data_IF_907019931682
#
_entry.id   IF_907019931682
#
_cell.length_a   1.000
_cell.length_b   1.000
_cell.length_c   1.000
_cell.angle_alpha   90.00
_cell.angle_beta   90.00
_cell.angle_gamma   90.00
#
_symmetry.space_group_name_H-M   'P 1'
#
loop_
_entity.id
_entity.type
_entity.pdbx_description
1 polymer ?
#
# COMPACT_ATOMS: atom_id res chain seq x y z
N UNK A 1 -20.32 -21.44 14.59
CA UNK A 1 -19.91 -20.69 13.47
C UNK A 1 -19.86 -19.26 14.08
N UNK A 2 -18.63 -18.50 14.50
CA UNK A 2 -18.16 -17.27 14.99
C UNK A 2 -18.84 -16.41 14.21
N UNK A 3 -19.70 -15.40 15.18
CA UNK A 3 -20.17 -14.04 14.10
C UNK A 3 -19.76 -12.68 14.64
N UNK A 4 -19.43 -12.10 13.64
CA UNK A 4 -18.70 -10.38 14.15
C UNK A 4 -19.83 -9.96 14.44
N UNK A 5 -19.28 -8.90 15.17
CA UNK A 5 -20.32 -7.72 16.74
C UNK A 5 -19.73 -6.49 15.35
N UNK A 6 -18.51 -6.58 14.80
CA UNK A 6 -18.41 -5.08 13.94
C UNK A 6 -18.27 -5.62 12.26
N UNK A 7 -19.18 -4.95 11.37
CA UNK A 7 -18.75 -5.80 9.99
C UNK A 7 -18.65 -4.26 9.07
N UNK A 8 -17.83 -4.78 8.13
CA UNK A 8 -18.00 -3.68 6.81
C UNK A 8 -18.79 -4.33 5.94
N UNK A 9 -19.62 -3.68 5.25
CA UNK A 9 -20.34 -4.02 3.97
C UNK A 9 -20.08 -2.47 3.12
N UNK A 10 -19.25 -3.89 1.69
CA UNK A 10 -18.88 -2.86 0.63
C UNK A 10 -20.17 -1.76 0.25
N UNK A 11 -20.09 -0.62 -0.46
CA UNK A 11 -20.63 0.02 -1.23
C UNK A 11 -20.68 -0.15 -2.56
N UNK A 12 -21.29 -1.13 -3.59
CA UNK A 12 -21.53 -1.01 -4.81
C UNK A 12 -20.04 -1.72 -5.50
N UNK A 13 -19.06 -0.27 -5.21
CA UNK A 13 -17.72 -0.39 -6.09
C UNK A 13 -17.26 -1.58 -5.96
N UNK A 14 -16.96 -2.20 -5.48
CA UNK A 14 -16.32 -3.70 -5.01
C UNK A 14 -14.99 -3.82 -4.62
N UNK A 15 -14.66 -4.61 -4.29
CA UNK A 15 -12.69 -4.45 -3.50
C UNK A 15 -11.61 -4.90 -4.27
N UNK A 16 -12.00 -4.53 -5.53
CA UNK A 16 -10.26 -4.50 -6.27
C UNK A 16 -10.00 -3.47 -7.11
N UNK A 17 -9.15 -3.08 -6.62
CA UNK A 17 -8.55 -1.76 -8.12
C UNK A 17 -7.34 -2.22 -9.07
N UNK A 18 -6.72 -1.37 -9.84
CA UNK A 18 -5.77 -1.59 -10.35
C UNK A 18 -4.38 -0.65 -10.16
N UNK A 19 -3.47 -1.25 -9.71
CA UNK A 19 -2.01 -0.46 -9.37
C UNK A 19 -1.77 0.58 -9.69
N UNK A 20 -2.20 1.77 -9.58
CA UNK A 20 -1.89 2.70 -9.77
C UNK A 20 -3.15 3.99 -10.23
N UNK A 21 -4.33 2.92 -9.75
CA UNK A 21 -5.40 3.81 -10.41
C UNK A 21 -5.56 4.83 -8.83
N UNK A 22 -5.98 6.27 -9.02
CA UNK A 22 -6.29 6.81 -7.75
C UNK A 22 -8.07 6.57 -7.55
N UNK A 23 -8.62 5.88 -6.45
CA UNK A 23 -10.08 5.42 -6.76
C UNK A 23 -10.47 5.65 -5.11
N UNK A 24 -12.00 6.14 -4.86
CA UNK A 24 -12.25 5.88 -3.72
C UNK A 24 -13.21 4.87 -3.56
N UNK A 25 -13.45 4.07 -2.19
CA UNK A 25 -13.99 3.35 -1.50
C UNK A 25 -14.54 3.54 -0.85
N UNK A 26 -15.82 2.95 -0.97
CA UNK A 26 -17.18 3.52 0.36
C UNK A 26 -17.40 2.58 0.79
N UNK A 27 -17.81 2.70 2.28
CA UNK A 27 -17.71 1.33 3.47
C UNK A 27 -19.05 1.75 4.56
N UNK A 28 -19.59 1.15 5.01
CA UNK A 28 -20.61 1.20 5.69
C UNK A 28 -20.59 -0.13 6.62
N UNK A 29 -20.72 0.67 7.66
CA UNK A 29 -19.95 0.48 9.37
C UNK A 29 -21.57 -0.02 9.84
N UNK A 30 -21.53 -1.57 10.52
CA UNK A 30 -22.28 -2.05 10.80
C UNK A 30 -22.15 -2.56 12.08
N UNK A 31 -22.96 -2.59 13.01
CA UNK A 31 -23.15 -3.44 14.36
C UNK A 31 -23.98 -4.45 14.22
N UNK A 32 -23.66 -5.97 15.01
CA UNK A 32 -24.42 -6.70 14.66
C UNK A 32 -25.34 -6.92 15.55
N UNK A 33 -25.28 -5.43 16.90
CA UNK A 33 -26.25 -6.01 18.17
C UNK A 33 -27.71 -4.95 17.56
N UNK A 34 -26.96 -4.16 16.49
CA UNK A 34 -28.16 -3.16 16.17
C UNK A 34 -27.77 -1.92 17.59
N UNK A 35 -26.96 -1.04 18.02
CA UNK A 35 -26.46 -0.28 18.69
C UNK A 35 -26.15 0.91 17.84
N UNK A 36 -26.53 2.11 18.34
CA UNK A 36 -26.34 3.53 18.14
C UNK A 36 -24.53 3.99 18.74
N UNK A 37 -23.63 2.90 17.68
CA UNK A 37 -22.12 3.54 18.44
C UNK A 37 -22.13 5.33 18.51
N UNK A 38 -23.03 6.01 17.33
CA UNK A 38 -22.22 7.60 17.65
C UNK A 38 -21.10 7.87 17.13
N UNK A 39 -21.03 7.67 16.24
CA UNK A 39 -19.39 7.69 14.83
C UNK A 39 -19.72 8.56 14.06
N UNK A 40 -20.96 9.52 14.06
CA UNK A 40 -19.94 10.61 13.05
C UNK A 40 -19.12 11.80 13.76
N UNK A 41 -18.67 12.34 12.18
CA UNK A 41 -17.56 13.02 12.75
C UNK A 41 -16.54 12.62 13.62
N UNK A 42 -16.02 11.41 13.91
CA UNK A 42 -15.22 10.69 14.56
C UNK A 42 -13.69 10.39 13.86
N UNK A 43 -12.81 10.67 14.37
CA UNK A 43 -11.76 10.76 13.40
C UNK A 43 -11.63 9.20 13.28
N UNK A 44 -11.04 8.67 11.95
CA UNK A 44 -11.09 6.77 11.61
C UNK A 44 -9.61 7.26 10.95
N UNK A 45 -8.83 5.91 10.97
CA UNK A 45 -7.91 5.33 10.19
C UNK A 45 -8.23 4.41 9.21
N UNK A 46 -7.82 3.83 8.23
CA UNK A 46 -8.55 3.09 7.57
C UNK A 46 -6.95 2.64 6.65
N UNK A 47 -6.45 1.06 7.30
CA UNK A 47 -5.18 0.06 7.00
C UNK A 47 -5.55 -0.49 6.10
N UNK A 48 -4.58 -0.48 5.12
CA UNK A 48 -4.22 -1.82 4.10
C UNK A 48 -2.69 -2.71 4.54
N UNK A 49 -3.32 -3.92 5.36
CA UNK A 49 -1.96 -4.71 5.92
C UNK A 49 -1.79 -6.01 5.05
N UNK A 50 -0.95 -6.26 4.74
CA UNK A 50 -0.55 -7.89 4.62
C UNK A 50 0.83 -8.88 5.22
N UNK A 51 1.06 -10.17 5.29
CA UNK A 51 1.80 -10.65 5.88
C UNK A 51 3.03 -9.78 6.88
N UNK A 52 3.80 -9.18 6.34
CA UNK A 52 4.51 -7.94 6.47
C UNK A 52 4.44 -6.72 6.84
N UNK A 53 3.14 -6.47 7.61
CA UNK A 53 2.42 -5.04 8.21
C UNK A 53 1.45 -4.38 7.30
N UNK A 54 1.50 -2.74 7.68
CA UNK A 54 0.89 -2.29 7.10
C UNK A 54 1.56 -1.28 5.74
N UNK A 55 1.14 -1.34 4.71
CA UNK A 55 1.14 -1.31 3.39
C UNK A 55 0.45 0.25 2.98
N UNK A 56 -0.79 0.73 3.36
CA UNK A 56 -1.51 1.51 3.22
C UNK A 56 -2.03 1.91 4.64
N UNK A 57 -1.96 3.78 4.94
CA UNK A 57 -2.71 4.45 5.84
C UNK A 57 -3.48 5.08 5.15
N UNK A 58 -4.93 5.85 5.67
CA UNK A 58 -5.46 6.93 5.55
C UNK A 58 -6.19 7.34 6.38
N UNK A 59 -6.18 8.30 6.35
CA UNK A 59 -6.97 9.51 7.54
C UNK A 59 -7.92 10.23 7.18
N UNK A 60 -8.91 9.53 7.88
CA UNK A 60 -10.64 10.28 7.06
C UNK A 60 -11.38 10.52 8.54
N UNK A 61 -12.27 10.84 8.43
CA UNK A 61 -13.69 10.80 9.55
C UNK A 61 -15.31 10.22 9.15
N UNK A 62 -15.99 9.26 9.96
CA UNK A 62 -16.97 9.03 9.18
C UNK A 62 -17.77 9.96 8.99
N UNK A 63 -18.86 9.85 8.03
CA UNK A 63 -19.85 10.72 7.67
C UNK A 63 -21.34 9.45 7.74
N UNK A 64 -22.45 10.56 8.10
CA UNK A 64 -23.74 10.10 8.32
C UNK A 64 -24.41 10.10 7.43
N UNK A 65 -25.03 9.16 6.72
CA UNK A 65 -25.82 9.48 5.30
C UNK A 65 -26.92 8.50 5.43
N UNK A 66 -28.39 8.81 4.96
CA UNK A 66 -29.18 7.69 5.02
C UNK A 66 -29.81 6.93 6.29
N UNK A 67 -28.94 7.47 7.53
CA UNK A 67 -29.06 6.42 8.69
C UNK A 67 -27.71 5.67 8.92
N UNK A 68 -27.10 5.58 8.14
CA UNK A 68 -25.85 4.77 7.99
C UNK A 68 -24.36 5.43 8.00
N UNK A 69 -23.27 4.71 8.69
CA UNK A 69 -22.03 5.06 9.09
C UNK A 69 -21.22 4.92 8.03
N UNK A 70 -20.86 5.87 7.33
CA UNK A 70 -19.72 5.82 5.95
C UNK A 70 -18.61 6.03 6.08
N UNK A 71 -17.53 5.28 5.50
CA UNK A 71 -15.96 5.69 5.72
C UNK A 71 -15.83 5.34 4.27
N UNK A 72 -15.60 6.58 4.03
CA UNK A 72 -14.74 7.00 2.59
C UNK A 72 -13.18 6.47 2.70
N UNK A 73 -12.65 5.68 1.55
CA UNK A 73 -11.00 5.67 1.81
C UNK A 73 -10.99 6.03 0.10
N UNK A 74 -9.71 7.63 0.27
CA UNK A 74 -9.15 7.92 -0.66
C UNK A 74 -8.20 6.76 -1.29
N UNK A 75 -7.56 5.83 -2.36
CA UNK A 75 -6.17 5.37 -2.69
C UNK A 75 -5.67 6.70 -3.38
N UNK A 76 -4.86 7.48 -2.99
CA UNK A 76 -4.13 8.69 -3.60
C UNK A 76 -2.79 7.98 -4.00
N UNK A 77 -2.29 7.49 -4.00
CA UNK A 77 -0.61 6.61 -3.78
C UNK A 77 -0.64 5.33 -4.39
N UNK A 78 0.19 5.15 -5.06
CA UNK A 78 0.49 3.52 -5.51
C UNK A 78 0.84 2.72 -4.64
N UNK A 79 -0.44 1.82 -4.27
CA UNK A 79 -0.28 0.15 -3.41
C UNK A 79 0.44 -0.91 -4.42
N UNK A 80 1.14 -1.47 -4.17
CA UNK A 80 1.70 -2.54 -4.64
C UNK A 80 0.79 -3.59 -5.24
N UNK A 81 0.82 -4.05 -6.21
CA UNK A 81 0.12 -5.50 -6.35
C UNK A 81 -0.04 -6.29 -5.25
N UNK A 82 -1.08 -7.05 -4.38
CA UNK A 82 -1.11 -7.80 -3.89
C UNK A 82 -2.61 -7.88 -3.32
N UNK A 83 -2.90 -8.58 -2.39
CA UNK A 83 -3.99 -9.17 -1.57
C UNK A 83 -3.94 -8.24 -0.11
N UNK A 84 -4.81 -7.30 0.70
CA UNK A 84 -4.56 -6.90 1.82
C UNK A 84 -6.05 -6.95 2.26
N UNK A 85 -5.54 -7.42 3.64
CA UNK A 85 -6.58 -6.77 4.97
C UNK A 85 -6.82 -5.45 4.91
N UNK A 86 -8.30 -5.22 4.95
CA UNK A 86 -8.68 -3.94 5.27
C UNK A 86 -9.35 -3.95 6.37
N UNK A 87 -8.52 -3.07 7.65
CA UNK A 87 -8.86 -2.52 8.60
C UNK A 87 -9.55 -1.08 9.27
N UNK A 88 -10.64 -0.78 9.29
CA UNK A 88 -11.66 0.54 9.89
C UNK A 88 -10.99 0.84 11.30
N UNK A 89 -10.37 2.03 11.60
CA UNK A 89 -10.14 1.86 13.23
C UNK A 89 -10.38 3.05 13.57
N UNK A 90 -12.04 3.72 14.08
CA UNK A 90 -12.40 4.82 15.07
C UNK A 90 -12.54 5.28 16.11
N UNK A 91 -12.24 5.98 16.51
CA UNK A 91 -11.49 7.27 17.63
C UNK A 91 -10.95 6.26 18.54
N UNK A 92 -10.11 5.45 17.99
CA UNK A 92 -9.26 4.71 18.51
C UNK A 92 -9.68 2.99 19.43
N UNK A 93 -11.36 3.36 19.42
CA UNK A 93 -11.97 2.23 20.20
C UNK A 93 -12.73 1.28 19.33
N UNK A 94 -13.28 2.05 18.15
CA UNK A 94 -13.61 0.50 17.58
C UNK A 94 -12.78 0.13 16.90
N UNK A 95 -12.59 -1.07 16.07
CA UNK A 95 -11.96 -1.92 15.01
C UNK A 95 -12.77 -2.32 13.78
N UNK A 96 -13.15 -2.33 12.79
CA UNK A 96 -13.95 -2.59 11.68
C UNK A 96 -13.42 -3.58 10.51
N UNK A 97 -13.98 -5.00 9.95
CA UNK A 97 -14.64 -5.57 11.26
C UNK A 97 -13.85 -6.43 12.18
N UNK A 98 -14.27 -6.78 12.50
CA UNK A 98 -14.03 -8.15 13.95
C UNK A 98 -13.41 -9.02 13.60
N UNK A 99 -13.06 -9.30 12.44
CA UNK A 99 -12.51 -10.80 11.79
C UNK A 99 -11.72 -9.74 10.38
N UNK A 100 -10.77 -10.69 9.85
CA UNK A 100 -9.66 -10.25 9.34
C UNK A 100 -10.30 -10.74 7.78
N UNK A 101 -11.67 -10.88 7.87
CA UNK A 101 -12.01 -11.19 5.74
C UNK A 101 -12.15 -10.29 4.71
N UNK A 102 -12.33 -8.82 5.51
CA UNK A 102 -12.45 -7.78 4.54
C UNK A 102 -11.20 -7.75 4.17
N UNK A 103 -11.16 -7.98 2.37
CA UNK A 103 -9.83 -7.75 1.56
C UNK A 103 -10.03 -6.65 0.51
N UNK A 104 -8.83 -6.44 0.08
CA UNK A 104 -8.59 -5.43 -1.01
C UNK A 104 -7.77 -6.45 -1.96
N UNK A 105 -8.19 -6.20 -3.22
CA UNK A 105 -7.03 -6.92 -4.18
C UNK A 105 -7.00 -5.36 -5.73
N UNK A 106 -5.47 -5.80 -5.27
CA UNK A 106 -4.60 -4.50 -6.18
C UNK A 106 -4.31 -5.19 -7.13
N UNK A 107 -4.64 -5.32 -8.45
CA UNK A 107 -4.24 -5.95 -9.60
C UNK A 107 -3.14 -5.52 -10.28
N UNK A 108 -2.01 -5.87 -10.59
CA UNK A 108 -0.59 -5.44 -10.99
C UNK A 108 -1.21 -4.51 -12.38
N UNK A 109 -0.17 -3.74 -12.88
CA UNK A 109 -0.96 -3.08 -13.89
C UNK A 109 0.82 -2.82 -14.73
N UNK A 110 0.91 -2.90 -16.13
CA UNK A 110 1.66 -2.71 -16.33
C UNK A 110 2.90 -0.90 -16.06
N UNK A 111 2.31 -0.15 -15.86
CA UNK A 111 2.91 0.97 -15.64
C UNK A 111 3.03 1.24 -13.59
N UNK A 112 2.20 0.23 -13.21
CA UNK A 112 2.58 0.10 -11.48
C UNK A 112 3.75 -0.90 -11.51
N UNK A 113 3.63 -1.77 -12.26
CA UNK A 113 4.45 -2.80 -12.16
C UNK A 113 6.40 -2.12 -12.52
N UNK A 114 6.11 -1.24 -13.42
CA UNK A 114 7.11 -0.54 -13.68
C UNK A 114 7.79 0.94 -12.68
N UNK A 115 6.77 1.69 -11.67
CA UNK A 115 7.36 2.47 -10.89
C UNK A 115 7.38 1.58 -9.67
N UNK A 116 7.05 0.77 -8.75
CA UNK A 116 7.37 -0.12 -7.41
C UNK A 116 8.55 -0.87 -7.80
N UNK A 117 9.28 -1.10 -8.87
CA UNK A 117 10.32 -1.67 -9.33
C UNK A 117 11.25 -0.52 -8.91
N UNK A 118 11.00 0.89 -9.46
CA UNK A 118 12.09 1.57 -9.30
C UNK A 118 12.39 2.32 -8.06
N UNK A 119 11.32 2.32 -7.40
CA UNK A 119 11.29 2.43 -5.77
C UNK A 119 12.17 1.51 -4.78
N UNK A 120 12.36 0.60 -5.60
CA UNK A 120 13.07 -0.41 -4.83
C UNK A 120 15.11 -0.60 -5.47
N UNK A 121 15.18 -0.34 -4.61
CA UNK A 121 17.35 -0.12 -4.58
C UNK A 121 17.60 -1.10 -5.32
N UNK A 122 17.07 -1.99 -5.74
CA UNK A 122 17.27 -2.93 -6.38
C UNK A 122 17.27 -3.13 -7.99
N UNK A 123 16.35 -1.99 -8.97
CA UNK A 123 16.32 -2.00 -9.61
C UNK A 123 17.76 -1.32 -10.45
N UNK A 124 18.38 -0.35 -9.67
CA UNK A 124 19.75 0.10 -10.16
C UNK A 124 20.66 -1.15 -10.82
N UNK A 125 20.67 -2.17 -9.51
CA UNK A 125 21.34 -3.14 -9.31
C UNK A 125 20.62 -4.04 -10.88
N UNK A 126 19.38 -4.37 -10.74
CA UNK A 126 18.77 -5.08 -11.88
C UNK A 126 19.09 -4.80 -13.28
N UNK A 127 18.86 -3.78 -13.24
CA UNK A 127 19.76 -2.73 -14.96
C UNK A 127 20.78 -2.95 -15.27
N UNK A 128 21.92 -2.52 -14.45
CA UNK A 128 23.08 -2.60 -14.55
C UNK A 128 23.93 -4.03 -14.67
N UNK A 129 22.89 -4.94 -14.11
CA UNK A 129 23.38 -6.51 -14.53
C UNK A 129 23.10 -6.95 -15.99
N UNK A 130 21.69 -6.29 -15.92
CA UNK A 130 21.19 -6.71 -17.27
C UNK A 130 21.93 -5.78 -18.79
N UNK A 131 22.71 -4.77 -18.26
CA UNK A 131 23.71 -3.77 -19.38
C UNK A 131 24.71 -4.69 -19.71
N UNK A 132 25.50 -5.06 -18.29
CA UNK A 132 26.59 -5.69 -18.49
C UNK A 132 26.46 -6.91 -19.36
N UNK A 133 25.52 -7.78 -18.93
CA UNK A 133 24.82 -9.04 -19.56
C UNK A 133 24.75 -9.12 -20.81
N UNK A 134 24.10 -8.19 -21.40
CA UNK A 134 23.74 -8.63 -22.99
C UNK A 134 24.77 -7.04 -23.46
N UNK A 135 25.70 -6.46 -23.41
CA UNK A 135 26.82 -6.00 -23.28
C UNK A 135 26.47 -4.26 -23.80
N UNK A 136 25.27 -3.46 -23.70
CA UNK A 136 25.49 -2.58 -22.85
C UNK A 136 26.43 -1.54 -22.31
N UNK A 137 27.15 -2.73 -21.41
CA UNK A 137 27.47 -1.53 -20.16
C UNK A 137 29.46 -2.69 -20.39
N UNK A 138 30.08 -2.26 -20.90
CA UNK A 138 31.61 -2.80 -21.41
C UNK A 138 31.97 -2.72 -19.77
N UNK A 139 31.90 -3.53 -18.88
CA UNK A 139 32.83 -3.51 -17.63
C UNK A 139 33.76 -4.77 -17.99
N UNK A 140 35.06 -4.22 -17.70
CA UNK A 140 36.25 -5.42 -16.96
C UNK A 140 35.58 -5.92 -16.14
N UNK A 141 34.88 -5.79 -15.06
CA UNK A 141 34.37 -6.59 -13.69
C UNK A 141 32.79 -6.99 -14.07
N UNK A 142 32.89 -8.67 -14.53
CA UNK A 142 31.67 -9.32 -14.59
C UNK A 142 31.10 -9.37 -13.17
N UNK A 143 31.33 -8.81 -12.45
CA UNK A 143 30.78 -8.52 -10.76
C UNK A 143 30.40 -7.66 -10.74
N UNK A 144 28.85 -7.58 -10.28
CA UNK A 144 28.43 -6.04 -9.94
C UNK A 144 28.76 -5.84 -7.85
N UNK A 145 29.75 -6.17 -7.97
CA UNK A 145 30.34 -5.63 -6.52
C UNK A 145 30.97 -4.38 -6.55
N UNK A 146 31.51 -3.61 -7.42
CA UNK A 146 32.39 -2.40 -7.51
C UNK A 146 31.39 -1.58 -8.06
N UNK A 147 29.90 -1.70 -7.81
CA UNK A 147 28.79 -0.84 -7.67
C UNK A 147 28.16 -0.33 -6.68
N UNK A 148 28.23 0.92 -6.38
CA UNK A 148 27.72 0.76 -5.21
C UNK A 148 26.28 1.95 -5.38
N UNK A 149 25.43 1.58 -4.58
CA UNK A 149 23.76 2.37 -4.96
C UNK A 149 23.66 2.99 -3.24
N UNK A 150 23.51 4.41 -3.70
CA UNK A 150 23.36 5.22 -2.18
C UNK A 150 23.25 6.47 -2.28
N UNK A 151 22.73 7.09 -1.25
CA UNK A 151 22.67 8.92 -1.14
C UNK A 151 23.84 9.06 -0.70
N UNK A 152 25.01 8.50 0.06
CA UNK A 152 26.53 8.81 0.27
C UNK A 152 27.15 8.14 -0.49
N UNK A 153 28.47 9.12 -0.69
CA UNK A 153 29.41 8.44 -1.31
C UNK A 153 30.26 7.51 -0.42
N UNK A 154 30.20 6.57 -1.85
CA UNK A 154 31.38 5.37 -0.95
C UNK A 154 32.94 5.93 -0.58
N UNK A 155 32.83 5.05 0.67
CA UNK A 155 34.38 4.87 1.08
C UNK A 155 35.44 4.26 0.27
N UNK A 156 34.92 3.40 -0.21
CA UNK A 156 35.90 2.91 -1.22
C UNK A 156 36.13 3.89 -3.18
N UNK A 157 36.90 4.90 -3.16
CA UNK A 157 36.82 5.64 -4.38
C UNK A 157 36.80 4.96 -6.01
N UNK A 158 37.34 3.79 -5.77
CA UNK A 158 37.02 2.77 -6.95
C UNK A 158 36.37 2.25 -7.13
N UNK A 159 35.37 2.66 -6.97
CA UNK A 159 34.05 1.78 -6.89
C UNK A 159 32.97 3.51 -7.74
N UNK A 160 32.36 2.48 -8.91
CA UNK A 160 31.28 3.46 -9.83
C UNK A 160 30.24 3.76 -8.58
N UNK A 161 30.01 4.78 -8.44
CA UNK A 161 29.09 5.58 -7.39
C UNK A 161 27.31 5.98 -8.35
N UNK A 162 26.12 5.29 -7.99
CA UNK A 162 25.06 5.80 -8.13
C UNK A 162 24.03 7.06 -6.79
N UNK A 163 24.69 8.06 -7.30
CA UNK A 163 23.88 8.58 -6.42
C UNK A 163 22.40 8.88 -6.96
N UNK A 164 21.61 8.27 -5.68
CA UNK A 164 20.07 8.45 -6.03
C UNK A 164 19.12 9.33 -5.64
N UNK A 165 19.86 10.15 -4.52
CA UNK A 165 18.98 11.66 -4.29
C UNK A 165 18.51 11.78 -3.51
N UNK A 166 18.19 10.58 -3.11
CA UNK A 166 17.12 10.50 -2.26
C UNK A 166 17.67 10.02 -0.47
N UNK A 167 17.49 11.32 0.49
CA UNK A 167 17.94 10.73 1.11
C UNK A 167 16.88 10.20 2.28
N UNK A 168 17.43 8.83 2.79
CA UNK A 168 16.40 8.20 4.09
C UNK A 168 16.21 9.11 4.73
#
# INVERSE_FOLDING_TARGET
MLTNVLNLEESIDGNRIKQGDLSVMHYILTDANNDDLHLEGKPTKVYLTDVDGVKYIYDTEIKLEENKYLCDMIIDTIIPAGTYTLEIWVDNTYCFPSDNKAKIRVESSVLGNGITKVDNNNLWKELTEYAVKNGYLKSEITETSNIEIGSTEPTDKTKIWIDTGVNK
#
